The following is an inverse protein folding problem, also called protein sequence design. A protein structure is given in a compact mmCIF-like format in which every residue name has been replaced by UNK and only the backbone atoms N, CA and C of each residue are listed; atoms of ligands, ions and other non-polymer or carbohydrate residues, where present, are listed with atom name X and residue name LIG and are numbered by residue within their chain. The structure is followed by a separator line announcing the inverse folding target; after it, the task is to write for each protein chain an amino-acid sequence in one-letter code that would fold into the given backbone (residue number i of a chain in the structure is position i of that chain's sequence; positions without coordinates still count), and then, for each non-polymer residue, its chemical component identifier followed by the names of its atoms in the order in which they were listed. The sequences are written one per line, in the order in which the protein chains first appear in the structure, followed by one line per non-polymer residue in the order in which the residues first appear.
data_IF_046863997870
#
_entry.id   IF_046863997870
#
_cell.length_a   1.000
_cell.length_b   1.000
_cell.length_c   1.000
_cell.angle_alpha   90.00
_cell.angle_beta   90.00
_cell.angle_gamma   90.00
#
_symmetry.space_group_name_H-M   'P 1'
#
loop_
_entity.id
_entity.type
_entity.pdbx_description
1 polymer ?
#
# COMPACT_ATOMS: atom_id res chain seq x y z
N UNK A 1 24.11 -2.38 -14.82
CA UNK A 1 23.56 -4.01 -15.22
C UNK A 1 22.28 -4.44 -16.67
N UNK A 2 22.41 -5.38 -17.00
CA UNK A 2 20.71 -5.26 -18.19
C UNK A 2 21.01 -6.55 -17.92
N UNK A 3 19.21 -6.53 -17.89
CA UNK A 3 18.64 -7.57 -17.58
C UNK A 3 17.94 -8.18 -18.55
N UNK A 4 18.23 -9.33 -19.73
CA UNK A 4 18.06 -10.22 -20.53
C UNK A 4 16.61 -10.72 -21.01
N UNK A 5 16.02 -10.78 -21.79
CA UNK A 5 15.05 -11.74 -22.15
C UNK A 5 13.84 -11.66 -21.30
N UNK A 6 13.66 -10.48 -20.56
CA UNK A 6 12.47 -10.93 -19.50
C UNK A 6 10.79 -10.64 -20.30
N UNK A 7 9.88 -11.20 -19.75
CA UNK A 7 8.34 -10.75 -20.15
C UNK A 7 8.49 -9.56 -19.49
N UNK A 8 8.66 -8.23 -19.40
CA UNK A 8 8.41 -7.05 -18.91
C UNK A 8 7.05 -6.42 -18.86
N UNK A 9 6.36 -5.91 -17.97
CA UNK A 9 5.49 -5.41 -17.76
C UNK A 9 5.27 -4.15 -17.44
N UNK A 10 5.12 -3.34 -18.61
CA UNK A 10 5.24 -1.82 -19.28
C UNK A 10 4.18 -1.22 -18.74
N UNK A 11 4.80 0.14 -19.36
CA UNK A 11 3.65 1.61 -18.17
C UNK A 11 2.81 1.73 -18.84
N UNK A 12 2.13 1.32 -19.86
CA UNK A 12 0.65 1.23 -21.01
C UNK A 12 0.12 0.04 -19.73
N UNK A 13 0.67 -0.71 -19.16
CA UNK A 13 -0.12 -1.87 -18.59
C UNK A 13 -0.52 -3.13 -19.16
N UNK A 14 0.62 -3.64 -20.21
CA UNK A 14 0.57 -4.60 -21.27
C UNK A 14 2.26 -5.18 -20.56
N UNK A 15 2.36 -6.69 -21.49
CA UNK A 15 3.91 -7.03 -21.03
C UNK A 15 4.22 -7.36 -22.49
N UNK A 16 5.76 -6.69 -22.56
CA UNK A 16 6.15 -6.86 -23.63
C UNK A 16 7.53 -8.15 -23.59
N UNK A 17 7.95 -8.76 -24.36
CA UNK A 17 9.03 -9.70 -24.32
C UNK A 17 10.54 -8.68 -24.79
N UNK A 18 11.67 -8.18 -23.64
CA UNK A 18 11.98 -7.38 -23.85
C UNK A 18 13.60 -7.26 -23.08
N UNK A 19 14.67 -6.71 -23.48
CA UNK A 19 15.46 -6.28 -22.25
C UNK A 19 15.37 -4.69 -21.62
N UNK A 20 16.31 -5.12 -20.43
CA UNK A 20 15.98 -3.76 -19.92
C UNK A 20 17.48 -3.29 -19.52
N UNK A 21 17.62 -2.14 -19.45
CA UNK A 21 19.23 -1.48 -18.92
C UNK A 21 18.85 -0.76 -18.02
N UNK A 22 19.60 -0.61 -16.74
CA UNK A 22 19.33 -0.07 -15.13
C UNK A 22 21.36 0.20 -15.44
N UNK A 23 21.10 1.59 -15.18
CA UNK A 23 22.07 2.61 -15.14
C UNK A 23 21.99 3.57 -13.76
N UNK A 24 23.35 3.38 -12.98
CA UNK A 24 23.15 4.51 -11.83
C UNK A 24 22.14 4.43 -11.04
N UNK A 25 21.74 3.22 -10.75
CA UNK A 25 20.49 2.46 -10.06
C UNK A 25 18.65 3.30 -10.23
N UNK A 26 19.06 3.45 -11.67
CA UNK A 26 17.72 3.96 -12.16
C UNK A 26 17.89 3.53 -13.41
N UNK A 27 16.19 3.05 -14.23
CA UNK A 27 16.02 2.76 -15.34
C UNK A 27 16.82 3.43 -16.58
N UNK A 28 17.36 3.18 -17.31
CA UNK A 28 18.30 4.20 -18.23
C UNK A 28 17.05 3.81 -19.98
N UNK A 29 17.26 2.94 -20.39
CA UNK A 29 16.04 1.65 -20.82
C UNK A 29 15.68 0.82 -21.20
N UNK A 30 14.29 0.60 -21.37
CA UNK A 30 13.76 -0.84 -21.92
C UNK A 30 13.27 -1.00 -23.32
N UNK A 31 13.96 -2.27 -24.23
CA UNK A 31 14.07 -2.39 -25.45
C UNK A 31 13.15 -3.44 -25.82
N UNK A 32 12.23 -3.42 -26.64
CA UNK A 32 11.67 -4.35 -27.22
C UNK A 32 12.43 -5.63 -27.94
N UNK A 33 12.27 -6.59 -27.92
CA UNK A 33 13.25 -7.43 -28.61
C UNK A 33 13.01 -7.74 -30.36
N UNK A 34 13.49 -7.69 -30.54
CA UNK A 34 13.43 -7.83 -32.05
C UNK A 34 14.41 -8.63 -32.44
N UNK A 35 13.91 -9.69 -33.85
CA UNK A 35 14.96 -10.45 -34.56
C UNK A 35 16.75 -9.59 -34.59
N UNK A 36 16.32 -8.34 -35.07
CA UNK A 36 17.04 -7.67 -35.37
C UNK A 36 17.81 -6.89 -34.11
N UNK A 37 17.46 -7.29 -32.60
CA UNK A 37 18.10 -6.64 -31.58
C UNK A 37 19.27 -7.41 -31.05
N UNK A 38 19.45 -8.81 -31.52
CA UNK A 38 20.80 -9.95 -30.80
C UNK A 38 22.23 -9.09 -31.10
N UNK A 39 22.38 -8.07 -32.04
CA UNK A 39 23.68 -7.63 -32.54
C UNK A 39 24.23 -6.37 -31.24
N UNK A 40 23.51 -5.55 -30.23
CA UNK A 40 23.77 -4.30 -30.32
C UNK A 40 24.26 -4.32 -28.54
N UNK A 41 24.49 -5.53 -28.02
CA UNK A 41 24.80 -5.43 -26.62
C UNK A 41 26.44 -6.35 -26.49
N UNK A 42 27.43 -5.38 -27.33
CA UNK A 42 28.62 -5.87 -27.00
C UNK A 42 29.25 -4.71 -26.04
N UNK A 43 29.16 -5.02 -24.67
CA UNK A 43 29.86 -4.15 -23.77
C UNK A 43 30.68 -5.04 -22.41
N UNK A 44 31.81 -5.39 -22.63
CA UNK A 44 33.19 -6.36 -21.99
C UNK A 44 33.16 -6.08 -20.84
N UNK A 45 32.07 -4.88 -20.44
CA UNK A 45 32.25 -4.58 -18.68
C UNK A 45 30.87 -4.26 -17.51
N UNK A 46 29.70 -4.69 -18.90
CA UNK A 46 28.44 -4.29 -17.79
C UNK A 46 27.75 -6.24 -16.99
N UNK A 47 27.18 -6.28 -16.28
CA UNK A 47 26.58 -7.28 -15.57
C UNK A 47 25.53 -7.72 -16.40
N UNK A 48 24.92 -8.81 -16.62
CA UNK A 48 23.99 -9.27 -17.15
C UNK A 48 23.55 -10.62 -16.56
N UNK A 49 22.16 -10.23 -16.62
CA UNK A 49 21.21 -11.11 -15.48
C UNK A 49 20.29 -11.85 -16.79
N UNK A 50 20.27 -13.07 -17.17
CA UNK A 50 19.66 -13.34 -18.05
C UNK A 50 18.00 -13.87 -17.68
N UNK A 51 17.14 -13.16 -17.30
CA UNK A 51 15.52 -13.34 -17.15
C UNK A 51 14.70 -14.42 -18.18
N UNK A 52 15.25 -15.38 -18.91
CA UNK A 52 14.77 -16.04 -20.24
C UNK A 52 13.49 -16.78 -19.08
N UNK A 53 12.39 -16.75 -19.47
CA UNK A 53 11.56 -17.60 -18.83
C UNK A 53 10.82 -17.15 -17.92
N UNK A 54 11.14 -15.37 -17.38
CA UNK A 54 10.44 -14.67 -15.85
C UNK A 54 9.69 -13.42 -16.42
N UNK A 55 9.04 -13.34 -15.19
CA UNK A 55 8.22 -12.01 -15.25
C UNK A 55 8.77 -10.79 -14.57
N UNK A 56 8.95 -9.48 -15.39
CA UNK A 56 9.63 -8.30 -14.61
C UNK A 56 8.64 -7.79 -14.57
N UNK A 57 8.26 -7.08 -12.66
CA UNK A 57 7.81 -6.67 -12.77
C UNK A 57 7.81 -5.28 -11.76
N UNK A 58 7.88 -3.66 -11.97
CA UNK A 58 7.57 -2.79 -11.12
C UNK A 58 7.71 -3.50 -9.96
N UNK A 59 8.83 -2.80 -8.77
CA UNK A 59 8.87 -2.96 -6.99
C UNK A 59 7.14 -2.89 -7.07
N UNK A 60 6.53 -3.76 -5.65
CA UNK A 60 5.50 -3.05 -4.72
C UNK A 60 5.55 -1.67 -4.54
N UNK A 61 4.51 -1.14 -4.18
CA UNK A 61 4.23 0.01 -3.25
C UNK A 61 2.75 -0.56 -2.02
N UNK A 62 3.45 -0.64 -1.44
CA UNK A 62 2.26 -0.97 -0.11
C UNK A 62 2.26 0.30 1.09
N UNK A 63 0.74 0.82 0.77
CA UNK A 63 0.54 2.28 1.44
C UNK A 63 -0.15 2.04 2.31
N UNK A 64 -0.70 0.78 3.24
CA UNK A 64 -1.38 0.79 4.13
C UNK A 64 -1.20 -0.55 4.70
N UNK A 65 -0.44 -0.68 5.63
CA UNK A 65 -0.35 -1.56 6.47
C UNK A 65 1.05 -1.29 7.97
N UNK A 66 0.86 -1.79 8.87
CA UNK A 66 1.23 -1.51 10.13
C UNK A 66 2.41 -2.01 10.49
N UNK A 67 2.74 -3.27 10.22
CA UNK A 67 4.21 -3.51 11.01
C UNK A 67 4.03 -5.42 10.52
N UNK A 68 5.61 -5.38 10.23
CA UNK A 68 5.91 -7.19 9.92
C UNK A 68 6.84 -8.03 11.02
N UNK A 69 7.55 -8.95 11.22
CA UNK A 69 8.41 -9.39 12.01
C UNK A 69 8.73 -9.22 13.33
N UNK A 70 7.59 -8.99 13.83
CA UNK A 70 7.47 -8.55 15.43
C UNK A 70 7.69 -6.85 15.64
N UNK A 71 7.79 -6.25 13.99
CA UNK A 71 8.11 -4.58 14.65
C UNK A 71 6.43 -4.32 14.25
N UNK A 72 6.57 -2.67 14.46
CA UNK A 72 5.49 -2.32 13.90
C UNK A 72 5.76 -0.53 13.95
N UNK A 73 5.09 -0.39 13.10
CA UNK A 73 4.97 1.30 12.62
C UNK A 73 5.01 1.96 13.89
N UNK A 74 4.23 1.75 15.02
CA UNK A 74 3.96 2.50 16.12
C UNK A 74 5.22 2.37 17.57
N UNK A 75 5.56 1.86 16.94
CA UNK A 75 7.27 1.36 17.82
C UNK A 75 7.60 2.76 18.00
N UNK A 76 7.91 3.42 17.55
CA UNK A 76 8.63 4.68 16.90
C UNK A 76 9.81 4.83 17.31
N UNK A 77 10.71 3.49 16.63
CA UNK A 77 12.03 3.54 16.47
C UNK A 77 12.63 3.03 15.70
N UNK A 78 13.97 3.89 14.72
CA UNK A 78 14.53 3.48 13.72
C UNK A 78 14.82 1.77 13.76
N UNK A 79 14.92 1.24 14.34
CA UNK A 79 15.14 -0.19 14.59
C UNK A 79 13.55 -0.94 14.27
N UNK A 80 12.83 -0.37 14.50
CA UNK A 80 11.15 -1.30 13.90
C UNK A 80 11.03 -0.66 12.42
N UNK A 81 11.86 0.48 12.10
CA UNK A 81 11.49 0.68 10.43
C UNK A 81 12.69 0.22 9.60
N UNK A 82 13.74 -0.03 10.26
CA UNK A 82 14.41 -1.28 9.56
C UNK A 82 13.96 -2.85 9.33
N UNK A 83 13.44 -3.23 10.35
CA UNK A 83 12.82 -4.92 10.23
C UNK A 83 11.70 -4.64 9.45
N UNK A 84 11.20 -3.50 9.64
CA UNK A 84 10.04 -3.35 8.14
C UNK A 84 10.33 -3.29 7.35
N UNK A 85 11.30 -2.57 6.35
CA UNK A 85 12.00 -1.83 5.37
C UNK A 85 12.47 -3.25 4.78
N UNK A 86 13.58 -4.02 5.57
CA UNK A 86 13.98 -5.21 5.27
C UNK A 86 12.85 -6.24 4.87
N UNK A 87 11.39 -6.75 5.85
CA UNK A 87 11.12 -7.77 5.30
C UNK A 87 10.44 -7.38 3.99
N UNK A 88 9.81 -6.05 3.99
CA UNK A 88 8.56 -5.28 2.54
C UNK A 88 9.87 -5.46 1.72
N UNK A 89 11.24 -5.66 1.39
CA UNK A 89 12.19 -5.77 0.22
C UNK A 89 12.24 -7.15 -0.31
N UNK A 90 12.16 -8.13 1.25
CA UNK A 90 11.94 -9.75 1.01
C UNK A 90 10.94 -10.10 0.31
N UNK A 91 9.85 -9.14 0.20
CA UNK A 91 8.57 -9.74 -0.38
C UNK A 91 7.91 -9.06 -1.53
N UNK A 92 9.61 -8.43 -2.15
CA UNK A 92 9.14 -7.80 -3.48
C UNK A 92 8.09 -6.66 -3.06
N UNK A 93 7.98 -5.48 -1.63
CA UNK A 93 7.67 -4.14 -1.93
C UNK A 93 9.07 -3.55 -1.80
N UNK A 94 9.18 -2.25 -2.41
CA UNK A 94 10.50 -1.62 -2.73
C UNK A 94 9.55 -0.37 -2.16
N UNK A 95 8.50 -0.11 -2.25
CA UNK A 95 8.22 1.14 -1.77
C UNK A 95 6.93 1.33 -0.43
N UNK A 96 7.10 1.43 0.76
CA UNK A 96 6.34 1.46 1.87
C UNK A 96 6.14 3.11 2.37
N UNK A 97 4.71 3.04 2.49
CA UNK A 97 3.79 3.95 3.41
C UNK A 97 3.23 3.45 4.30
N UNK A 98 3.83 3.02 5.92
CA UNK A 98 3.15 2.31 6.73
C UNK A 98 2.18 3.43 7.50
N UNK A 99 1.13 2.11 8.06
CA UNK A 99 0.38 3.02 8.55
C UNK A 99 0.53 3.15 10.56
N UNK A 100 -0.04 4.50 10.57
CA UNK A 100 -0.47 4.46 11.97
C UNK A 100 -1.41 4.02 12.64
N UNK A 101 -1.45 3.90 14.36
CA UNK A 101 -2.46 3.79 14.73
C UNK A 101 -2.78 4.76 15.91
N UNK A 102 -4.09 4.70 15.89
CA UNK A 102 -5.04 5.26 16.91
C UNK A 102 -4.53 4.98 18.52
N UNK A 103 -3.35 6.00 18.32
CA UNK A 103 -2.67 5.94 20.01
C UNK A 103 -2.84 6.89 20.95
N UNK A 104 -1.73 7.41 22.09
CA UNK A 104 -2.00 8.55 22.58
C UNK A 104 -1.21 9.68 22.03
N UNK A 105 -1.77 10.54 22.23
CA UNK A 105 -0.98 12.11 21.42
C UNK A 105 0.45 12.34 21.14
N UNK A 106 0.80 12.41 22.30
CA UNK A 106 2.57 12.53 22.90
C UNK A 106 3.20 11.20 21.83
N UNK A 107 2.82 9.81 22.16
CA UNK A 107 3.55 8.80 21.53
C UNK A 107 3.25 9.00 19.68
N UNK A 108 1.97 8.95 19.37
CA UNK A 108 1.90 9.20 17.84
C UNK A 108 3.31 10.70 17.29
N UNK A 109 3.18 11.72 18.23
CA UNK A 109 4.08 12.93 17.60
C UNK A 109 5.09 12.19 17.76
N UNK A 110 5.90 11.07 18.71
CA UNK A 110 7.01 10.69 18.72
C UNK A 110 7.59 9.91 17.59
N UNK A 111 6.31 8.84 17.40
CA UNK A 111 6.27 8.25 15.78
C UNK A 111 6.76 8.61 14.82
N UNK A 112 5.33 9.70 14.36
CA UNK A 112 5.98 10.69 13.79
C UNK A 112 7.31 11.82 13.33
N UNK A 113 7.90 11.84 14.58
CA UNK A 113 9.11 12.27 14.51
C UNK A 113 10.29 11.24 14.42
N UNK A 114 10.19 9.91 14.30
CA UNK A 114 11.18 9.21 14.32
C UNK A 114 11.05 8.43 12.79
N UNK A 115 10.02 8.73 12.11
CA UNK A 115 10.21 8.63 10.95
C UNK A 115 10.46 9.23 10.00
N UNK A 116 10.29 10.89 10.39
CA UNK A 116 10.64 11.86 9.95
C UNK A 116 12.02 12.24 10.11
N UNK A 117 12.59 11.83 10.92
CA UNK A 117 14.59 11.50 11.12
C UNK A 117 14.40 10.29 10.81
N UNK A 118 14.42 9.48 10.15
CA UNK A 118 14.74 7.97 9.91
C UNK A 118 15.71 8.17 8.56
N UNK A 119 16.50 7.47 8.59
CA UNK A 119 17.49 7.36 7.88
C UNK A 119 17.74 5.85 7.05
N UNK A 120 17.65 5.86 5.80
CA UNK A 120 17.46 4.97 5.29
C UNK A 120 19.03 4.15 4.87
N UNK A 121 19.11 3.20 5.39
CA UNK A 121 19.81 1.62 5.65
C UNK A 121 19.84 0.60 4.36
N UNK A 122 18.80 0.44 3.49
CA UNK A 122 18.85 -0.48 2.61
C UNK A 122 17.15 -1.18 2.78
N UNK A 123 17.07 -1.91 2.25
CA UNK A 123 15.33 -2.19 2.78
C UNK A 123 14.18 -2.03 1.81
N UNK A 124 12.93 -1.95 1.58
CA UNK A 124 12.25 -0.87 0.95
C UNK A 124 12.32 0.46 1.55
N UNK A 125 11.89 1.51 0.19
CA UNK A 125 12.17 3.14 0.84
C UNK A 125 10.92 3.30 1.48
N UNK A 126 11.17 4.21 2.81
CA UNK A 126 9.89 4.60 3.12
C UNK A 126 9.28 5.95 2.52
N UNK A 127 8.57 5.99 1.48
CA UNK A 127 8.12 7.18 1.11
C UNK A 127 6.90 7.83 1.43
N UNK A 128 6.49 7.52 2.85
CA UNK A 128 5.41 8.28 3.29
C UNK A 128 4.88 7.62 4.48
N UNK A 129 4.17 7.68 5.27
CA UNK A 129 3.12 7.66 6.37
C UNK A 129 1.56 7.42 5.91
N UNK A 130 0.83 6.74 6.51
CA UNK A 130 -0.86 6.89 6.19
C UNK A 130 -1.04 7.06 7.55
N UNK A 131 -1.67 8.09 7.96
CA UNK A 131 -1.93 8.26 9.40
C UNK A 131 -3.62 7.84 9.57
N UNK A 132 -3.67 6.49 9.84
CA UNK A 132 -4.63 5.41 10.75
C UNK A 132 -5.37 6.01 11.28
N UNK A 133 -6.47 7.37 11.66
CA UNK A 133 -6.47 7.68 12.80
C UNK A 133 -5.58 8.90 13.16
N UNK A 134 -6.02 9.40 14.83
CA UNK A 134 -7.07 9.34 15.88
C UNK A 134 -8.32 9.92 14.98
N UNK A 135 -8.67 10.33 13.94
CA UNK A 135 -10.06 11.35 13.11
C UNK A 135 -11.16 10.46 12.61
N UNK A 136 -11.37 8.92 13.10
CA UNK A 136 -12.03 8.17 13.12
C UNK A 136 -13.08 8.45 13.71
N UNK A 137 -14.60 7.55 13.75
CA UNK A 137 -15.92 7.01 14.53
C UNK A 137 -15.59 5.81 14.94
N UNK A 138 -16.06 6.59 17.01
CA UNK A 138 -16.13 5.69 17.46
C UNK A 138 -17.01 4.28 17.49
N UNK A 139 -17.75 4.89 16.64
CA UNK A 139 -18.68 3.22 16.45
C UNK A 139 -17.95 2.67 15.70
N UNK A 140 -17.46 2.66 14.60
CA UNK A 140 -16.06 1.86 13.71
C UNK A 140 -15.71 2.02 14.03
N UNK A 141 -14.95 1.93 14.87
CA UNK A 141 -13.12 1.70 15.43
C UNK A 141 -12.53 0.80 15.25
N UNK A 142 -13.20 -0.61 14.78
CA UNK A 142 -12.47 -1.67 14.60
C UNK A 142 -11.56 -2.09 15.77
N UNK A 143 -10.33 -2.16 15.28
CA UNK A 143 -9.07 -2.55 16.13
C UNK A 143 -8.26 -1.46 16.46
N UNK A 144 -8.96 0.00 16.25
CA UNK A 144 -8.55 0.95 16.78
C UNK A 144 -8.74 1.14 18.59
N UNK A 145 -8.07 1.92 19.01
CA UNK A 145 -7.89 2.36 21.05
C UNK A 145 -9.32 3.32 20.94
N UNK A 146 -10.48 2.98 21.31
CA UNK A 146 -11.71 4.20 21.68
C UNK A 146 -11.09 5.15 22.30
N UNK A 147 -10.04 5.04 23.62
CA UNK A 147 -9.58 6.05 24.55
C UNK A 147 -9.03 7.47 23.56
N UNK A 148 -7.67 6.75 22.72
CA UNK A 148 -7.64 7.65 21.75
C UNK A 148 -8.18 8.35 20.60
N UNK A 149 -9.44 8.10 20.27
CA UNK A 149 -10.16 8.61 19.35
C UNK A 149 -10.42 10.47 19.54
N UNK A 150 -10.17 11.18 18.52
CA UNK A 150 -10.47 12.48 18.44
C UNK A 150 -11.12 12.99 17.45
N UNK A 151 -11.96 14.28 17.36
CA UNK A 151 -12.18 15.05 16.43
C UNK A 151 -11.26 15.57 15.91
N UNK A 152 -11.40 16.16 14.30
CA UNK A 152 -10.37 16.14 13.44
C UNK A 152 -9.97 17.82 13.92
N UNK A 153 -8.74 17.52 14.44
CA UNK A 153 -7.73 18.94 14.66
C UNK A 153 -6.33 19.35 13.45
N UNK A 154 -6.96 20.36 12.92
CA UNK A 154 -6.13 20.67 11.89
C UNK A 154 -3.89 21.38 12.67
N UNK A 155 -4.53 21.72 13.67
CA UNK A 155 -3.36 22.52 14.33
C UNK A 155 -2.82 21.45 14.76
N UNK A 156 -3.12 20.17 15.08
CA UNK A 156 -2.10 18.91 15.36
C UNK A 156 -1.78 18.27 14.38
N UNK A 157 -2.75 18.39 13.11
CA UNK A 157 -2.01 17.95 12.27
C UNK A 157 -0.64 18.04 11.69
N UNK A 158 -1.13 19.58 11.50
CA UNK A 158 0.02 20.64 11.39
C UNK A 158 1.90 19.64 12.29
N UNK A 159 1.11 19.94 13.27
CA UNK A 159 2.32 19.65 14.05
C UNK A 159 2.73 18.19 14.22
N UNK A 160 1.95 17.35 13.74
CA UNK A 160 2.27 15.93 13.07
C UNK A 160 2.89 15.93 11.49
N UNK A 161 2.25 16.52 10.95
CA UNK A 161 3.29 16.97 9.30
C UNK A 161 4.48 17.35 9.44
N UNK A 162 5.33 18.60 10.47
CA UNK A 162 6.10 18.80 10.43
C UNK A 162 7.15 17.77 11.02
N UNK A 163 6.51 17.10 12.56
CA UNK A 163 7.59 16.57 13.21
C UNK A 163 7.87 15.39 11.99
N UNK A 164 6.84 14.75 11.17
CA UNK A 164 6.80 13.93 9.58
C UNK A 164 8.19 14.53 8.82
N UNK A 165 8.49 15.75 8.68
CA UNK A 165 9.22 16.28 8.42
C UNK A 165 8.59 16.40 6.43
N UNK A 166 6.96 16.35 6.34
CA UNK A 166 5.95 16.23 5.10
C UNK A 166 5.88 14.67 4.75
N UNK A 167 6.55 13.79 5.48
CA UNK A 167 6.09 12.39 5.20
C UNK A 167 4.24 12.02 5.27
N UNK A 168 3.78 12.46 5.85
CA UNK A 168 2.37 12.30 5.93
C UNK A 168 1.53 12.24 4.28
N UNK A 169 1.18 11.48 3.58
CA UNK A 169 0.79 11.24 2.56
C UNK A 169 -0.48 10.81 2.43
N UNK A 170 -1.38 10.04 3.20
CA UNK A 170 -2.53 9.89 3.84
C UNK A 170 -3.31 10.10 4.73
N UNK A 171 -4.50 11.18 4.91
CA UNK A 171 -5.09 10.61 6.58
C UNK A 171 -6.26 10.72 6.46
N UNK A 172 -6.69 9.52 7.19
CA UNK A 172 -7.95 8.74 7.59
C UNK A 172 -9.12 9.30 8.29
N UNK A 173 -9.93 9.87 8.05
CA UNK A 173 -11.27 10.56 8.49
C UNK A 173 -12.66 9.69 8.44
N UNK A 174 -13.21 10.01 9.24
CA UNK A 174 -14.62 9.67 9.20
C UNK A 174 -15.65 11.36 9.16
N UNK A 175 -16.09 11.40 8.02
CA UNK A 175 -16.47 12.37 7.54
C UNK A 175 -18.00 13.32 8.39
N UNK A 176 -18.45 11.57 9.29
CA UNK A 176 -19.46 12.01 10.26
C UNK A 176 -19.21 13.05 11.34
N UNK A 177 -17.74 12.63 11.98
CA UNK A 177 -17.53 13.49 13.23
C UNK A 177 -17.41 15.09 13.16
N UNK A 178 -17.67 15.59 14.07
CA UNK A 178 -17.44 17.05 14.21
C UNK A 178 -16.14 17.87 13.76
N UNK A 179 -16.00 18.91 12.84
CA UNK A 179 -15.32 19.20 12.24
C UNK A 179 -14.48 18.20 10.66
N UNK A 180 -14.89 17.76 10.45
CA UNK A 180 -14.43 16.37 9.94
C UNK A 180 -14.10 17.56 8.35
N UNK A 181 -15.51 18.42 7.59
CA UNK A 181 -15.53 18.88 6.43
C UNK A 181 -14.41 19.90 6.61
N UNK A 182 -14.60 20.75 7.76
CA UNK A 182 -13.65 21.96 7.56
C UNK A 182 -12.35 21.36 8.09
N UNK A 183 -11.83 20.27 8.21
CA UNK A 183 -10.43 19.74 8.01
C UNK A 183 -10.50 19.27 6.74
N UNK A 184 -11.23 18.79 5.88
CA UNK A 184 -10.61 18.19 4.52
C UNK A 184 -10.78 19.69 3.68
N UNK A 185 -11.03 20.36 4.01
CA UNK A 185 -11.22 21.60 3.07
C UNK A 185 -9.86 22.55 3.82
N UNK A 186 -9.06 22.02 4.79
CA UNK A 186 -7.84 22.88 4.78
C UNK A 186 -6.42 21.88 4.37
N UNK A 187 -7.01 20.48 4.48
CA UNK A 187 -5.68 19.67 3.79
C UNK A 187 -5.82 19.45 2.42
N UNK A 188 -7.17 19.66 1.61
CA UNK A 188 -6.94 19.42 0.16
C UNK A 188 -5.73 19.82 -0.64
N UNK A 189 -5.21 19.05 -1.33
CA UNK A 189 -4.32 18.89 -2.08
C UNK A 189 -2.58 19.09 -1.24
N UNK A 190 -2.94 19.20 -0.30
CA UNK A 190 -1.39 18.66 0.40
C UNK A 190 -1.37 17.44 0.50
N UNK A 191 -2.41 16.62 1.21
CA UNK A 191 -2.12 15.26 1.57
C UNK A 191 -3.86 14.57 0.84
N UNK A 192 -3.79 12.88 0.83
CA UNK A 192 -4.85 12.41 0.30
C UNK A 192 -5.70 12.42 1.41
N UNK A 193 -6.90 12.38 1.27
CA UNK A 193 -7.80 12.89 2.30
C UNK A 193 -8.72 11.28 2.26
N UNK A 194 -8.96 10.39 2.84
CA UNK A 194 -9.40 8.73 2.79
C UNK A 194 -10.64 8.67 3.67
N UNK A 195 -11.64 8.32 2.89
CA UNK A 195 -13.11 7.70 4.27
C UNK A 195 -12.51 6.78 4.84
N UNK A 196 -12.59 6.59 6.18
CA UNK A 196 -11.74 5.62 6.82
C UNK A 196 -12.80 4.77 8.22
N UNK A 197 -13.08 4.06 8.81
CA UNK A 197 -13.31 3.78 9.74
C UNK A 197 -14.82 4.71 10.59
N UNK A 198 -15.87 4.49 9.81
CA UNK A 198 -16.94 5.74 9.39
C UNK A 198 -18.27 4.65 9.32
N UNK A 199 -18.81 6.21 10.03
CA UNK A 199 -20.73 5.17 10.10
C UNK A 199 -21.27 5.86 8.89
N UNK A 200 -20.67 7.21 8.20
CA UNK A 200 -21.51 8.04 6.90
C UNK A 200 -22.34 7.45 6.25
N UNK A 201 -23.33 8.01 5.80
CA UNK A 201 -24.29 7.56 4.92
C UNK A 201 -23.62 8.03 3.47
N UNK A 202 -24.31 7.62 2.40
CA UNK A 202 -24.56 7.65 1.08
C UNK A 202 -24.10 9.50 1.22
N UNK A 203 -24.85 10.21 1.55
CA UNK A 203 -25.10 12.01 1.21
C UNK A 203 -24.10 12.41 2.10
N UNK A 204 -23.74 11.91 3.67
CA UNK A 204 -22.44 12.37 3.65
C UNK A 204 -20.52 12.03 3.60
N UNK A 205 -21.19 11.19 3.24
CA UNK A 205 -19.79 10.00 2.28
C UNK A 205 -19.40 11.28 0.79
N UNK A 206 -20.56 11.66 -0.28
CA UNK A 206 -20.77 12.62 -1.12
C UNK A 206 -20.43 13.79 -0.83
N UNK A 207 -20.80 14.44 0.15
CA UNK A 207 -20.30 15.58 0.72
C UNK A 207 -18.44 16.20 1.12
N UNK A 208 -18.30 14.90 1.55
CA UNK A 208 -16.59 14.78 2.14
C UNK A 208 -15.73 14.05 0.49
N UNK A 209 -16.30 13.90 -0.23
CA UNK A 209 -15.43 13.96 -1.25
C UNK A 209 -16.03 15.40 -2.24
N UNK A 210 -17.06 15.42 -2.14
CA UNK A 210 -17.02 17.28 -2.87
C UNK A 210 -15.91 18.24 -2.57
N UNK A 211 -16.24 18.08 -1.14
CA UNK A 211 -15.05 18.91 -0.02
C UNK A 211 -13.22 18.76 -0.65
N UNK A 212 -12.85 17.29 -0.73
CA UNK A 212 -12.06 16.81 -1.21
C UNK A 212 -11.26 15.20 -1.03
N UNK A 213 -12.09 14.88 0.28
CA UNK A 213 -11.68 13.31 -0.15
C UNK A 213 -11.61 12.51 -1.13
N UNK A 214 -10.50 11.97 -1.97
CA UNK A 214 -10.40 10.74 -3.09
C UNK A 214 -10.17 9.50 -2.55
N UNK A 215 -10.01 9.33 -1.92
CA UNK A 215 -9.60 8.09 -1.56
C UNK A 215 -10.42 7.14 -0.38
N UNK A 216 -10.85 5.80 -0.15
CA UNK A 216 -11.45 5.30 0.55
C UNK A 216 -10.75 3.96 1.25
N UNK A 217 -10.25 4.16 2.54
CA UNK A 217 -9.23 2.60 2.89
C UNK A 217 -10.19 1.85 3.54
N UNK A 218 -9.38 0.57 3.01
CA UNK A 218 -9.78 -0.90 2.79
C UNK A 218 -11.20 -1.04 3.18
N UNK A 219 -11.62 -0.80 1.89
CA UNK A 219 -13.28 -0.74 1.11
C UNK A 219 -14.13 -2.16 2.01
N UNK A 220 -14.95 -1.99 2.63
CA UNK A 220 -15.65 -2.63 3.05
C UNK A 220 -15.33 -2.97 4.79
N UNK A 221 -14.49 -2.68 5.13
CA UNK A 221 -14.03 -2.95 6.62
C UNK A 221 -13.95 -1.64 7.56
N UNK A 222 -14.87 -1.72 8.53
CA UNK A 222 -15.45 -0.12 9.44
C UNK A 222 -16.00 0.24 9.07
N UNK A 223 -17.09 0.45 8.05
CA UNK A 223 -18.15 0.77 7.26
C UNK A 223 -19.20 0.32 7.45
N UNK A 224 -20.38 0.99 6.78
CA UNK A 224 -21.23 0.46 6.50
C UNK A 224 -21.78 -0.63 5.12
N UNK A 225 -22.25 -1.48 5.26
CA UNK A 225 -21.80 -2.47 4.41
C UNK A 225 -23.28 -1.65 3.00
N UNK A 226 -22.15 -2.32 1.90
CA UNK A 226 -23.35 -1.63 0.55
C UNK A 226 -24.37 -2.32 0.46
N UNK A 227 -26.07 -1.27 0.48
CA UNK A 227 -27.36 -2.40 0.59
C UNK A 227 -27.91 -1.36 -0.46
N UNK A 228 -28.91 -1.79 -1.07
CA UNK A 228 -29.91 -1.38 -2.38
C UNK A 228 -30.38 -0.08 -1.70
N UNK A 229 -30.27 0.46 -0.71
CA UNK A 229 -31.09 1.61 -0.56
C UNK A 229 -30.49 2.36 0.51
N UNK A 230 -29.71 1.75 0.62
CA UNK A 230 -28.32 2.56 1.74
C UNK A 230 -27.17 2.38 1.17
N UNK A 231 -26.31 2.82 0.45
CA UNK A 231 -25.24 2.00 -0.44
C UNK A 231 -24.10 3.06 0.37
N UNK A 232 -24.22 3.63 1.05
CA UNK A 232 -23.01 4.13 2.12
C UNK A 232 -21.73 4.60 1.69
N UNK A 233 -20.76 5.09 2.17
CA UNK A 233 -19.47 5.16 1.65
C UNK A 233 -19.03 4.62 0.49
N UNK A 234 -19.56 3.19 0.32
CA UNK A 234 -19.01 2.13 -1.50
C UNK A 234 -19.80 2.85 -2.10
N UNK A 235 -21.13 3.12 -2.09
CA UNK A 235 -21.96 3.46 -3.41
C UNK A 235 -21.73 5.31 -3.35
N UNK A 236 -21.30 5.67 -2.57
CA UNK A 236 -20.63 6.99 -2.87
C UNK A 236 -19.34 7.20 -3.66
N UNK A 237 -18.28 6.45 -3.28
CA UNK A 237 -16.99 6.52 -3.67
C UNK A 237 -16.85 5.85 -5.06
N UNK A 238 -18.14 4.37 -5.15
CA UNK A 238 -17.97 4.26 -6.99
C UNK A 238 -18.91 5.48 -7.64
N UNK A 239 -19.78 6.08 -7.39
CA UNK A 239 -20.16 7.07 -8.44
C UNK A 239 -19.36 8.38 -8.03
N UNK A 240 -19.10 8.55 -7.50
CA UNK A 240 -17.03 9.47 -7.77
C UNK A 240 -16.23 8.76 -8.91
N UNK A 241 -15.71 9.25 -10.31
CA UNK A 241 -15.07 8.99 -11.05
C UNK A 241 -13.26 9.47 -10.26
N UNK A 242 -13.02 10.20 -9.22
CA UNK A 242 -11.68 10.70 -8.59
C UNK A 242 -11.66 9.90 -7.61
N UNK A 243 -12.52 9.27 -7.26
CA UNK A 243 -12.05 8.46 -5.71
C UNK A 243 -11.38 6.85 -6.11
N UNK A 244 -10.58 6.74 -5.43
CA UNK A 244 -9.57 5.24 -5.30
C UNK A 244 -9.93 4.83 -4.16
N UNK A 245 -10.06 3.14 -3.94
CA UNK A 245 -10.41 2.38 -2.78
C UNK A 245 -9.59 1.45 -3.04
N UNK A 246 -8.83 1.21 -1.48
CA UNK A 246 -8.12 0.33 -1.09
C UNK A 246 -8.78 -1.23 -1.04
N UNK A 247 -7.97 -2.26 -0.92
CA UNK A 247 -8.41 -3.81 -0.99
C UNK A 247 -7.64 -4.35 -0.48
N UNK A 248 -7.83 -4.93 1.10
CA UNK A 248 -7.23 -6.32 1.63
C UNK A 248 -7.75 -7.87 0.37
N UNK A 249 -6.24 -8.04 -0.54
CA UNK A 249 -7.22 -9.82 -0.81
C UNK A 249 -6.50 -10.31 -0.12
N UNK A 250 -6.35 -10.66 0.67
CA UNK A 250 -5.90 -12.24 2.15
C UNK A 250 -6.70 -13.52 1.72
N UNK A 251 -8.04 -13.06 1.21
CA UNK A 251 -9.25 -14.30 1.58
C UNK A 251 -9.70 -14.35 2.84
N UNK A 252 -9.40 -13.87 3.44
CA UNK A 252 -9.81 -13.49 5.35
C UNK A 252 -10.84 -12.13 5.19
N UNK A 253 -10.03 -11.15 4.68
CA UNK A 253 -11.15 -10.02 4.67
C UNK A 253 -12.30 -9.80 4.08
N UNK A 254 -12.19 -10.13 2.93
CA UNK A 254 -12.96 -10.08 1.27
C UNK A 254 -12.83 -11.41 0.29
N UNK A 255 -14.38 -11.63 0.31
CA UNK A 255 -14.31 -13.08 -0.12
C UNK A 255 -14.19 -12.73 -1.75
N UNK A 256 -13.78 -13.82 -2.63
CA UNK A 256 -13.24 -13.90 -3.83
C UNK A 256 -14.21 -13.04 -4.87
N UNK A 257 -15.48 -13.68 -4.74
CA UNK A 257 -16.50 -13.08 -5.27
C UNK A 257 -16.40 -11.37 -4.84
N UNK A 258 -16.82 -11.03 -4.05
CA UNK A 258 -17.13 -9.91 -4.07
C UNK A 258 -15.64 -8.93 -4.42
N UNK A 259 -14.58 -9.64 -4.29
CA UNK A 259 -13.34 -9.28 -5.04
C UNK A 259 -13.95 -9.03 -6.33
N UNK A 260 -14.46 -9.56 -7.54
CA UNK A 260 -14.69 -9.83 -8.91
C UNK A 260 -15.61 -8.36 -9.16
N UNK A 261 -16.50 -8.38 -8.00
CA UNK A 261 -17.95 -7.57 -7.69
C UNK A 261 -17.13 -6.28 -7.65
N UNK A 262 -15.85 -5.78 -7.14
CA UNK A 262 -15.37 -4.83 -6.69
C UNK A 262 -15.10 -4.47 -8.28
N UNK A 263 -14.36 -4.85 -8.65
CA UNK A 263 -13.34 -4.87 -10.43
C UNK A 263 -13.97 -4.37 -10.86
N UNK A 264 -15.42 -5.21 -11.15
CA UNK A 264 -16.41 -4.95 -11.50
C UNK A 264 -17.23 -3.99 -11.88
N UNK A 265 -17.32 -3.27 -10.52
CA UNK A 265 -18.14 -1.65 -9.88
C UNK A 265 -17.13 -0.51 -10.60
N UNK A 266 -15.84 -0.50 -9.77
CA UNK A 266 -14.87 0.38 -9.75
C UNK A 266 -13.89 0.19 -11.37
N UNK A 267 -13.41 -0.60 -11.66
CA UNK A 267 -12.92 -0.68 -13.34
C UNK A 267 -11.15 -1.22 -12.44
N UNK A 268 -10.21 -1.72 -12.73
CA UNK A 268 -8.67 -1.98 -11.68
C UNK A 268 -7.80 -0.73 -11.83
N UNK A 269 -7.92 0.66 -12.79
CA UNK A 269 -7.43 2.04 -12.33
C UNK A 269 -7.81 2.40 -11.06
N UNK A 270 -8.74 2.18 -10.17
CA UNK A 270 -9.11 3.35 -9.34
C UNK A 270 -8.94 2.36 -7.94
N UNK A 271 -8.78 0.86 -8.31
CA UNK A 271 -8.36 -0.36 -7.26
C UNK A 271 -6.63 -0.07 -7.04
N UNK A 272 -6.92 -0.04 -5.17
CA UNK A 272 -5.54 -0.04 -4.89
C UNK A 272 -5.35 -1.47 -3.66
N UNK A 273 -4.67 -2.15 -4.21
CA UNK A 273 -4.40 -3.35 -3.45
C UNK A 273 -3.27 -3.19 -2.46
N UNK A 274 -3.84 -3.78 -1.12
CA UNK A 274 -2.62 -2.66 0.28
C UNK A 274 -2.83 -4.41 0.89
N UNK A 275 -1.69 -4.66 1.65
CA UNK A 275 -1.96 -5.84 3.01
C UNK A 275 -2.48 -5.36 4.44
N UNK A 276 -2.55 -4.85 4.80
CA UNK A 276 -3.22 -4.26 6.02
C UNK A 276 -2.00 -5.11 7.04
N UNK A 277 -0.99 -5.42 6.82
CA UNK A 277 -0.39 -6.34 7.55
C UNK A 277 0.18 -5.65 8.92
N UNK A 278 0.09 -6.71 10.13
CA UNK A 278 0.69 -6.32 11.34
C UNK A 278 1.35 -6.85 12.28
N UNK A 279 2.10 -6.59 12.53
CA UNK A 279 3.54 -7.29 13.13
C UNK A 279 3.57 -8.92 13.38
N UNK A 280 2.35 -9.31 13.15
CA UNK A 280 2.51 -10.86 12.95
C UNK A 280 2.92 -11.40 12.12
N UNK A 281 2.89 -10.13 10.75
CA UNK A 281 3.19 -10.65 9.35
C UNK A 281 4.75 -11.53 9.00
N UNK A 282 4.97 -12.73 8.85
CA UNK A 282 5.88 -13.55 8.78
C UNK A 282 6.50 -14.36 9.98
N UNK A 283 5.50 -14.57 10.84
CA UNK A 283 5.83 -14.91 12.46
C UNK A 283 4.87 -16.10 12.36
N UNK A 284 5.24 -16.84 13.34
CA UNK A 284 4.19 -18.24 13.65
C UNK A 284 2.95 -17.59 14.31
N UNK A 285 1.56 -18.85 14.27
CA UNK A 285 0.71 -18.36 14.89
C UNK A 285 1.17 -18.07 16.62
N UNK A 286 0.14 -17.40 16.69
CA UNK A 286 0.39 -17.11 18.08
C UNK A 286 -0.23 -15.40 18.88
N UNK A 287 0.16 -15.08 20.13
CA UNK A 287 -0.46 -13.85 20.63
C UNK A 287 0.56 -12.66 20.21
N UNK A 288 0.12 -11.73 19.87
CA UNK A 288 0.67 -10.31 19.74
C UNK A 288 -0.09 -9.37 19.50
N UNK A 289 0.35 -8.02 19.25
CA UNK A 289 -0.35 -6.82 20.01
C UNK A 289 -0.54 -6.12 18.65
N UNK A 290 -1.65 -5.32 18.45
CA UNK A 290 -2.16 -4.24 17.37
C UNK A 290 -2.50 -2.60 18.71
N UNK A 291 -1.90 -1.90 18.24
CA UNK A 291 -1.91 -0.48 18.64
C UNK A 291 -2.29 -1.01 20.31
N UNK A 292 -1.19 -1.68 20.64
CA UNK A 292 -1.72 -1.72 22.82
C UNK A 292 -3.17 -2.99 22.49
N UNK A 293 -3.02 -3.33 22.03
CA UNK A 293 -4.61 -4.73 22.37
C UNK A 293 -3.46 -5.87 21.58
N UNK A 294 -4.57 -7.21 22.40
CA UNK A 294 -3.60 -8.37 22.36
C UNK A 294 -4.61 -8.55 20.65
N UNK A 295 -3.70 -9.33 20.47
CA UNK A 295 -4.45 -10.15 18.98
C UNK A 295 -4.04 -11.55 18.47
N UNK A 296 -4.78 -12.84 18.56
CA UNK A 296 -4.97 -13.90 18.75
C UNK A 296 -4.30 -14.08 17.05
N UNK A 297 -3.28 -14.02 16.28
CA UNK A 297 -3.14 -14.81 14.98
C UNK A 297 -3.01 -16.45 14.86
N UNK A 298 -3.89 -16.88 14.08
CA UNK A 298 -3.85 -18.20 13.73
C UNK A 298 -4.00 -18.81 12.18
N UNK A 299 -3.14 -19.63 11.41
CA UNK A 299 -2.74 -19.10 9.45
C UNK A 299 -3.27 -17.32 9.57
N UNK A 300 -4.10 -17.29 8.46
CA UNK A 300 -4.53 -15.78 8.06
C UNK A 300 -4.67 -15.06 8.82
N UNK A 301 -5.67 -15.36 9.99
CA UNK A 301 -6.50 -14.37 10.32
C UNK A 301 -5.89 -13.96 11.82
N UNK A 302 -5.95 -12.81 12.21
CA UNK A 302 -5.93 -11.77 12.68
C UNK A 302 -6.87 -11.58 13.85
N UNK A 303 -7.43 -11.71 15.02
CA UNK A 303 -8.26 -11.39 15.79
C UNK A 303 -7.93 -11.05 16.99
N UNK A 304 -9.00 -9.62 17.66
CA UNK A 304 -8.94 -9.38 18.94
C UNK A 304 -9.96 -10.36 19.81
N UNK A 305 -10.03 -10.33 20.81
CA UNK A 305 -10.94 -11.57 22.17
C UNK A 305 -12.02 -11.52 21.85
N UNK A 306 -12.56 -10.06 21.43
CA UNK A 306 -14.26 -9.94 21.15
C UNK A 306 -14.48 -11.36 19.38
N UNK A 307 -13.71 -11.43 18.75
CA UNK A 307 -13.25 -11.70 17.28
C UNK A 307 -13.37 -10.26 15.87
N UNK A 308 -13.16 -9.47 16.08
CA UNK A 308 -13.00 -8.73 15.65
C UNK A 308 -11.75 -8.70 14.83
N UNK A 309 -11.49 -8.65 13.29
CA UNK A 309 -10.68 -8.66 12.36
C UNK A 309 -9.39 -7.35 12.72
N UNK A 310 -8.11 -7.42 13.37
CA UNK A 310 -7.56 -6.44 13.53
C UNK A 310 -6.14 -6.95 12.41
N UNK A 311 -5.78 -6.01 11.45
CA UNK A 311 -5.00 -6.46 10.38
C UNK A 311 -5.28 -7.51 9.77
N UNK A 312 -3.96 -7.51 8.70
CA UNK A 312 -4.07 -9.21 8.17
C UNK A 312 -2.28 -9.63 8.88
N UNK A 313 -2.08 -11.07 8.76
CA UNK A 313 -1.21 -11.55 8.87
C UNK A 313 -0.28 -12.34 7.24
N UNK A 314 -0.92 -11.34 6.37
CA UNK A 314 -0.59 -11.47 5.23
C UNK A 314 0.89 -10.20 4.27
N UNK A 315 1.13 -10.25 3.67
CA UNK A 315 2.00 -9.63 2.73
C UNK A 315 1.37 -9.27 1.21
N UNK A 316 1.65 -8.23 0.65
CA UNK A 316 0.91 -7.47 -0.52
C UNK A 316 1.21 -8.21 -1.97
N UNK A 317 2.42 -8.91 -1.74
CA UNK A 317 2.90 -10.00 -2.87
C UNK A 317 1.73 -11.15 -2.82
N UNK A 318 1.39 -11.40 -1.68
CA UNK A 318 0.15 -12.71 -1.57
C UNK A 318 -0.84 -12.17 -1.59
N UNK A 319 -1.01 -10.78 -1.00
CA UNK A 319 -2.56 -10.66 -1.89
C UNK A 319 -2.85 -10.20 -3.12
N UNK A 320 -1.68 -9.23 -3.99
CA UNK A 320 -1.80 -9.83 -5.50
C UNK A 320 -2.18 -11.32 -5.66
N UNK A 321 -0.85 -12.07 -5.68
CA UNK A 321 -1.13 -13.66 -5.53
C UNK A 321 -2.54 -13.91 -5.92
N UNK A 322 -3.05 -13.68 -4.56
CA UNK A 322 -4.67 -13.87 -3.92
C UNK A 322 -5.67 -13.64 -5.17
N UNK A 323 -5.31 -12.26 -5.49
CA UNK A 323 -5.95 -11.63 -6.81
C UNK A 323 -6.14 -12.23 -7.87
N UNK A 324 -4.79 -12.70 -8.01
CA UNK A 324 -5.04 -13.56 -9.75
C UNK A 324 -5.54 -14.96 -9.37
N UNK A 325 -5.15 -15.32 -8.78
CA UNK A 325 -5.12 -17.19 -8.44
C UNK A 325 -6.16 -17.15 -8.27
N UNK A 326 -7.22 -16.74 -6.93
CA UNK A 326 -8.45 -17.03 -6.49
C UNK A 326 -9.62 -16.21 -6.53
N UNK A 327 -9.63 -14.85 -6.99
CA UNK A 327 -10.53 -14.00 -7.23
C UNK A 327 -10.77 -14.10 -8.88
N UNK A 328 -9.63 -14.74 -9.71
CA UNK A 328 -9.64 -14.65 -11.19
C UNK A 328 -9.09 -13.11 -12.08
N UNK A 329 -9.22 -12.12 -10.80
CA UNK A 329 -8.20 -10.75 -12.26
C UNK A 329 -7.17 -11.11 -12.52
N UNK A 330 -7.10 -10.41 -13.89
CA UNK A 330 -6.19 -10.38 -15.01
C UNK A 330 -5.11 -9.71 -14.16
N UNK A 331 -3.76 -10.37 -14.29
CA UNK A 331 -2.38 -10.17 -13.71
C UNK A 331 -2.13 -8.92 -14.15
N UNK A 332 -2.32 -8.31 -14.94
CA UNK A 332 -1.90 -7.18 -15.71
C UNK A 332 -2.69 -5.64 -14.58
N UNK A 333 -3.87 -6.02 -14.53
CA UNK A 333 -4.76 -5.14 -13.72
C UNK A 333 -4.54 -5.11 -11.84
N UNK A 334 -4.20 -7.05 -11.30
CA UNK A 334 -3.59 -7.00 -10.18
C UNK A 334 -2.12 -6.45 -10.00
N UNK A 335 -1.29 -6.12 -10.64
CA UNK A 335 -0.31 -5.74 -10.81
C UNK A 335 0.17 -3.97 -10.87
N UNK A 336 -0.73 -3.73 -11.89
CA UNK A 336 -0.84 -2.16 -11.76
C UNK A 336 -2.06 -1.87 -10.35
N UNK A 337 -2.63 -2.46 -9.82
CA UNK A 337 -3.41 -2.11 -8.17
C UNK A 337 -2.05 -2.05 -6.88
N UNK A 338 -1.00 -2.81 -7.05
CA UNK A 338 -0.34 -3.27 -6.44
C UNK A 338 1.06 -2.23 -6.84
N UNK A 339 1.08 -1.28 -7.53
CA UNK A 339 2.05 -0.36 -8.27
C UNK A 339 2.11 1.14 -8.47
N UNK A 340 1.55 0.83 -9.87
CA UNK A 340 1.12 2.45 -10.54
C UNK A 340 -0.03 3.35 -9.99
N UNK A 341 -0.98 2.42 -9.54
CA UNK A 341 -2.33 3.00 -8.74
C UNK A 341 -1.49 3.03 -7.20
N UNK A 342 -0.86 2.82 -6.06
CA UNK A 342 -0.89 3.36 -5.06
C UNK A 342 0.61 4.48 -4.95
N UNK A 343 1.43 4.02 -6.14
CA UNK A 343 2.64 5.06 -6.52
C UNK A 343 2.05 6.46 -6.88
N UNK A 344 0.63 6.63 -7.73
CA UNK A 344 -0.21 7.87 -8.23
C UNK A 344 -0.53 8.33 -7.52
N UNK A 345 -1.34 7.42 -6.37
CA UNK A 345 -2.65 8.24 -5.28
C UNK A 345 -1.08 8.78 -4.17
N UNK A 346 -0.21 8.14 -4.12
CA UNK A 346 0.42 8.48 -2.83
C UNK A 346 1.40 9.88 -3.68
N UNK A 347 1.53 10.10 -5.11
CA UNK A 347 2.44 11.33 -5.90
C UNK A 347 4.21 10.68 -5.87
N UNK A 348 4.16 9.73 -5.79
CA UNK A 348 5.91 8.95 -6.18
C UNK A 348 5.69 8.63 -7.26
N UNK A 349 4.43 8.92 -8.29
CA UNK A 349 4.52 7.91 -9.44
C UNK A 349 6.12 8.40 -10.81
N UNK A 350 6.73 9.32 -10.38
CA UNK A 350 7.68 9.81 -11.00
C UNK A 350 8.86 9.10 -10.47
N UNK A 351 9.04 8.73 -9.27
CA UNK A 351 9.93 7.80 -8.67
C UNK A 351 10.32 5.93 -8.99
N UNK A 352 8.20 5.87 -8.73
CA UNK A 352 8.62 4.35 -8.96
C UNK A 352 6.96 3.75 -9.46
N UNK A 353 6.89 2.53 -9.65
CA UNK A 353 5.69 2.20 -9.42
C UNK A 353 5.39 1.91 -11.52
N UNK A 354 6.65 1.85 -11.81
CA UNK A 354 6.75 1.44 -13.42
C UNK A 354 8.13 0.98 -13.79
N UNK A 355 8.07 0.20 -14.65
CA UNK A 355 9.43 0.52 -14.92
C UNK A 355 9.58 1.21 -16.66
N UNK A 356 10.24 2.07 -16.41
CA UNK A 356 10.46 3.42 -17.37
C UNK A 356 11.52 4.14 -17.20
N UNK A 357 12.34 4.39 -18.14
CA UNK A 357 13.16 5.43 -17.87
C UNK A 357 13.37 6.10 -16.98
N UNK A 358 14.35 6.66 -16.02
CA UNK A 358 14.99 7.65 -15.77
C UNK A 358 13.93 7.40 -14.11
N UNK A 359 12.82 6.11 -13.88
CA UNK A 359 12.94 5.86 -12.57
C UNK A 359 13.55 4.96 -11.75
N UNK A 360 13.44 4.59 -10.49
CA UNK A 360 14.44 4.28 -9.82
C UNK A 360 14.12 2.38 -10.18
N UNK A 361 15.45 1.98 -10.11
CA UNK A 361 15.22 0.54 -10.80
C UNK A 361 14.72 -0.63 -10.16
N UNK A 362 13.75 0.01 -9.15
CA UNK A 362 12.60 -1.21 -8.29
C UNK A 362 12.26 -1.92 -9.14
N UNK A 363 12.42 -3.44 -8.97
CA UNK A 363 11.88 -4.53 -9.91
C UNK A 363 11.93 -5.87 -8.94
N UNK A 364 10.84 -6.67 -9.55
CA UNK A 364 10.44 -8.13 -9.10
C UNK A 364 10.46 -9.03 -10.21
N UNK A 365 11.68 -9.87 -9.99
CA UNK A 365 11.67 -11.13 -11.43
C UNK A 365 10.65 -12.48 -10.35
N UNK A 366 9.51 -12.85 -11.46
CA UNK A 366 8.59 -13.48 -10.97
C UNK A 366 8.95 -14.80 -12.16
N UNK A 367 8.54 -16.12 -11.50
CA UNK A 367 8.48 -17.45 -11.98
C UNK A 367 7.05 -17.31 -12.66
N UNK A 368 6.70 -18.47 -13.22
CA UNK A 368 5.19 -18.44 -13.59
C UNK A 368 4.44 -19.00 -12.74
N UNK A 369 4.97 -19.81 -11.51
CA UNK A 369 4.00 -19.30 -10.44
C UNK A 369 3.77 -18.26 -9.72
N UNK A 370 4.45 -17.14 -10.22
CA UNK A 370 4.63 -15.70 -9.77
C UNK A 370 5.06 -16.10 -8.36
N UNK A 371 6.01 -16.66 -7.62
CA UNK A 371 7.31 -17.19 -6.81
C UNK A 371 8.49 -15.90 -7.08
N UNK A 372 8.52 -15.34 -6.14
CA UNK A 372 9.50 -14.34 -6.16
C UNK A 372 11.00 -14.90 -6.65
N UNK A 373 11.73 -14.98 -7.91
CA UNK A 373 12.92 -15.28 -8.11
C UNK A 373 13.94 -14.12 -7.23
N UNK A 374 13.86 -13.09 -7.58
CA UNK A 374 15.13 -11.81 -7.03
C UNK A 374 14.19 -10.88 -7.12
N UNK A 375 14.75 -9.65 -6.11
CA UNK A 375 13.74 -8.29 -5.72
C UNK A 375 15.67 -7.56 -6.17
N UNK A 376 15.23 -6.67 -7.09
CA UNK A 376 15.48 -5.10 -6.64
C UNK A 376 15.56 -4.30 -6.41
N UNK A 377 16.39 -3.59 -5.58
CA UNK A 377 16.12 -1.85 -5.09
C UNK A 377 16.86 -0.90 -5.38
N UNK A 378 17.26 0.20 -6.34
CA UNK A 378 17.74 0.73 -6.89
C UNK A 378 19.14 0.50 -7.86
N UNK A 379 18.41 -0.79 -8.61
CA UNK A 379 19.42 -1.66 -9.09
C UNK A 379 20.27 -2.50 -8.61
N UNK A 380 20.43 -2.70 -7.55
CA UNK A 380 21.31 -3.17 -6.79
C UNK A 380 20.28 -5.15 -5.87
N UNK A 381 20.29 -6.02 -6.25
CA UNK A 381 19.80 -7.30 -5.81
C UNK A 381 19.59 -7.03 -4.06
N UNK A 382 18.40 -7.59 -3.57
CA UNK A 382 18.41 -7.80 -2.06
C UNK A 382 18.51 -9.38 -1.79
N UNK A 383 18.88 -9.67 -0.84
CA UNK A 383 19.32 -11.12 -0.13
C UNK A 383 17.88 -10.94 0.51
N UNK A 384 17.10 -12.27 -0.15
CA UNK A 384 15.88 -12.54 0.55
C UNK A 384 16.59 -13.74 1.51
#
# INVERSE_FOLDING_TARGET
MIIKNAKVFTEDGSFMQGDVVVKDGRFDSVLERTADTDAAADSTQQEIIDASGLIMIPGLVDIHFHGCKGADMCDGTAEALDVITAYEASVGVTSVCPATMTIQRDELLSVMKNAGDYNYHGGAHLVGINMEGPFISPSKKGAQAAENIMQCDYDYFCELQDAAHGLIKLVDIAPEEPGAIEFIDKVRGSVVVSIAHTAADYDTAVEAIEHGASHATHLYNAMPPLHHRNPGVIGAVRDSEKCHAELICDGVHIHPSVIRATFAMFGAKRMILISDSMRATGLEDGEYTLGGQAVTVRGPLATLHDGTIAGSATNLMDCMRFTVRQAGIPLEEAIMCATANPAKEIGIYDEAGSISAGKRADFVLLNDDLDIVSVYIDGKEISC
#
